data_IF_028362833540
#
_entry.id   IF_028362833540
#
_cell.length_a   1.000
_cell.length_b   1.000
_cell.length_c   1.000
_cell.angle_alpha   90.00
_cell.angle_beta   90.00
_cell.angle_gamma   90.00
#
_symmetry.space_group_name_H-M   'P 1'
#
loop_
_entity.id
_entity.type
_entity.pdbx_description
1 polymer ?
#
# COMPACT_ATOMS: atom_id res chain seq x y z
N UNK A 1 -3.44 26.13 -2.63
CA UNK A 1 -3.50 25.67 -4.64
C UNK A 1 -3.38 26.52 -5.52
N UNK A 2 -3.36 27.74 -5.02
CA UNK A 2 -3.13 28.91 -5.77
C UNK A 2 -1.72 29.53 -6.18
N UNK A 3 -0.87 28.84 -6.10
CA UNK A 3 0.28 29.14 -6.62
C UNK A 3 0.03 29.06 -8.47
N UNK A 4 0.83 30.02 -9.12
CA UNK A 4 0.85 30.31 -10.29
C UNK A 4 1.49 29.64 -11.24
N UNK A 5 2.12 28.19 -10.65
CA UNK A 5 2.66 27.13 -11.39
C UNK A 5 1.07 26.30 -12.02
N UNK A 6 -0.07 26.35 -11.12
CA UNK A 6 -0.92 25.40 -11.52
C UNK A 6 -2.65 25.53 -11.59
N UNK A 7 -1.92 27.26 -12.30
CA UNK A 7 -3.27 28.24 -12.97
C UNK A 7 -4.19 27.82 -13.94
N UNK A 8 -3.49 26.77 -14.66
CA UNK A 8 -4.73 25.91 -15.30
C UNK A 8 -5.50 24.18 -14.75
N UNK A 9 -4.95 24.29 -13.42
CA UNK A 9 -5.50 23.46 -12.85
C UNK A 9 -6.84 23.04 -12.22
N UNK A 10 -7.81 22.56 -12.29
CA UNK A 10 -9.09 22.46 -11.77
C UNK A 10 -8.70 21.38 -10.50
N UNK A 11 -8.38 21.68 -9.32
CA UNK A 11 -8.70 20.67 -8.49
C UNK A 11 -9.84 19.65 -7.66
N UNK A 12 -10.84 20.10 -8.24
CA UNK A 12 -12.44 19.16 -8.39
C UNK A 12 -11.97 17.97 -9.04
N UNK A 13 -11.54 18.64 -10.32
CA UNK A 13 -10.77 17.67 -11.39
C UNK A 13 -9.73 16.81 -11.28
N UNK A 14 -8.93 16.90 -10.12
CA UNK A 14 -8.11 16.45 -9.17
C UNK A 14 -8.30 15.81 -8.94
N UNK A 15 -9.46 15.72 -7.67
CA UNK A 15 -9.62 15.05 -6.75
C UNK A 15 -11.19 13.89 -7.09
N UNK A 16 -11.34 14.39 -8.34
CA UNK A 16 -12.08 12.99 -9.20
C UNK A 16 -11.81 12.55 -9.96
N UNK A 17 -10.36 12.91 -10.03
CA UNK A 17 -9.93 11.45 -10.85
C UNK A 17 -9.68 11.87 -12.75
N UNK A 18 -10.49 12.80 -12.80
CA UNK A 18 -10.99 13.19 -14.28
C UNK A 18 -9.68 13.90 -15.25
N UNK A 19 -8.71 14.78 -14.78
CA UNK A 19 -7.42 14.60 -15.66
C UNK A 19 -7.26 14.07 -15.78
N UNK A 20 -6.51 13.63 -17.05
CA UNK A 20 -6.12 12.16 -17.85
C UNK A 20 -4.28 12.09 -17.57
N UNK A 21 -3.50 11.25 -16.95
CA UNK A 21 -2.33 10.86 -16.75
C UNK A 21 -1.34 11.71 -17.76
N UNK A 22 -0.17 12.28 -17.70
CA UNK A 22 0.64 11.95 -18.68
C UNK A 22 1.18 11.02 -19.32
N UNK A 23 0.97 9.98 -17.96
CA UNK A 23 1.82 8.27 -18.50
C UNK A 23 0.53 7.39 -17.97
N UNK A 24 0.38 6.37 -18.68
CA UNK A 24 -0.35 5.60 -18.90
C UNK A 24 0.17 4.67 -18.18
N UNK A 25 1.00 3.40 -17.22
CA UNK A 25 0.98 2.07 -17.16
C UNK A 25 0.50 1.03 -17.78
N UNK A 26 1.78 0.26 -18.81
CA UNK A 26 1.26 -0.85 -19.92
C UNK A 26 0.83 -2.00 -18.87
N UNK A 27 0.06 -2.13 -18.52
CA UNK A 27 -0.35 -3.01 -17.86
C UNK A 27 -0.98 -4.81 -18.66
N UNK A 28 -0.36 -5.47 -18.89
CA UNK A 28 -1.56 -6.88 -19.59
C UNK A 28 -2.35 -7.89 -18.85
N UNK A 29 -2.28 -7.90 -17.89
CA UNK A 29 -2.89 -8.47 -17.11
C UNK A 29 -2.99 -7.81 -15.28
N UNK A 30 -4.15 -8.21 -14.41
CA UNK A 30 -4.24 -7.82 -13.16
C UNK A 30 -3.29 -8.48 -12.00
N UNK A 31 -2.45 -9.27 -12.82
CA UNK A 31 -1.21 -9.71 -11.61
C UNK A 31 0.52 -9.24 -12.37
N UNK A 32 0.16 -8.60 -13.51
CA UNK A 32 1.28 -8.14 -14.45
C UNK A 32 2.56 -6.94 -12.80
N UNK A 33 3.68 -7.50 -12.63
CA UNK A 33 4.50 -7.02 -11.74
C UNK A 33 5.68 -6.04 -12.60
N UNK A 34 5.84 -6.16 -13.99
CA UNK A 34 6.35 -5.38 -14.92
C UNK A 34 7.11 -3.93 -14.08
N UNK A 35 6.77 -2.92 -13.66
CA UNK A 35 6.53 -1.86 -12.95
C UNK A 35 7.57 -2.25 -11.41
N UNK A 36 7.57 -3.52 -11.37
CA UNK A 36 8.41 -3.64 -9.75
C UNK A 36 9.91 -4.34 -10.25
N UNK A 37 10.49 -4.39 -8.92
CA UNK A 37 12.07 -4.42 -9.60
C UNK A 37 12.01 -6.33 -9.41
N UNK A 38 12.34 -6.70 -10.46
CA UNK A 38 13.06 -8.00 -10.49
C UNK A 38 13.38 -8.97 -9.59
N UNK A 39 14.57 -8.24 -8.59
CA UNK A 39 15.21 -8.40 -7.43
C UNK A 39 14.03 -9.08 -6.94
N UNK A 40 12.90 -8.70 -6.34
CA UNK A 40 11.81 -8.83 -5.35
C UNK A 40 11.14 -9.83 -6.05
N UNK A 41 10.20 -9.87 -6.98
CA UNK A 41 9.60 -10.59 -7.71
C UNK A 41 9.84 -11.90 -8.51
N UNK A 42 10.97 -11.93 -8.47
CA UNK A 42 11.77 -13.56 -8.78
C UNK A 42 12.06 -14.04 -7.86
N UNK A 43 11.81 -13.58 -6.38
CA UNK A 43 12.30 -14.28 -4.97
C UNK A 43 10.54 -15.01 -5.37
N UNK A 44 11.09 -16.62 -4.09
CA UNK A 44 9.89 -17.49 -3.74
C UNK A 44 9.08 -17.07 -2.77
N UNK A 45 7.56 -16.89 -2.82
CA UNK A 45 6.45 -16.18 -1.71
C UNK A 45 7.18 -17.22 -0.81
N UNK A 46 7.69 -16.99 0.22
CA UNK A 46 7.56 -17.32 1.79
C UNK A 46 7.26 -16.48 3.30
N UNK A 47 7.00 -17.01 4.24
CA UNK A 47 7.00 -16.72 4.96
C UNK A 47 7.87 -16.72 6.12
N UNK A 48 9.05 -15.85 6.07
CA UNK A 48 10.10 -16.52 6.69
C UNK A 48 9.89 -16.36 8.52
N UNK A 49 10.12 -17.80 9.25
CA UNK A 49 9.21 -17.77 10.87
C UNK A 49 10.30 -16.75 11.02
N UNK A 50 9.85 -15.91 12.46
CA UNK A 50 10.82 -15.43 13.49
C UNK A 50 12.03 -16.50 13.79
N UNK A 51 12.86 -15.77 14.23
CA UNK A 51 14.47 -16.83 14.75
C UNK A 51 14.18 -17.18 16.09
N UNK A 52 13.45 -16.37 17.24
CA UNK A 52 12.94 -16.55 18.47
C UNK A 52 11.67 -16.77 18.51
N UNK A 53 10.98 -18.05 19.21
CA UNK A 53 9.41 -17.79 19.62
C UNK A 53 9.50 -17.53 21.15
N UNK A 54 10.79 -18.00 21.52
CA UNK A 54 10.26 -17.78 22.90
C UNK A 54 10.57 -16.71 23.33
N UNK A 55 11.21 -15.36 23.18
CA UNK A 55 10.96 -14.08 24.15
C UNK A 55 9.52 -13.66 23.66
N UNK A 56 8.89 -13.99 22.67
CA UNK A 56 7.38 -13.57 22.51
C UNK A 56 6.17 -14.27 23.85
N UNK A 57 6.34 -15.48 24.57
CA UNK A 57 5.51 -15.37 25.44
C UNK A 57 5.60 -14.43 27.03
N UNK A 58 6.96 -13.81 27.11
CA UNK A 58 6.93 -12.98 28.15
C UNK A 58 6.37 -11.84 27.80
N UNK A 59 6.19 -11.55 26.71
CA UNK A 59 5.76 -10.47 25.81
C UNK A 59 4.43 -10.19 25.75
N UNK A 60 3.52 -11.44 25.13
CA UNK A 60 2.20 -11.74 24.90
C UNK A 60 1.08 -11.41 25.59
N UNK A 61 1.83 -11.28 27.49
CA UNK A 61 1.10 -10.86 28.30
C UNK A 61 0.66 -9.65 28.00
N UNK A 62 1.44 -8.71 28.06
CA UNK A 62 1.66 -7.11 27.96
C UNK A 62 1.20 -6.68 26.36
N UNK A 63 1.34 -7.77 25.03
CA UNK A 63 1.29 -7.73 23.45
C UNK A 63 -0.76 -7.25 23.06
N UNK A 64 -1.11 -7.46 23.96
CA UNK A 64 -3.02 -7.34 23.26
C UNK A 64 -2.86 -5.56 23.79
N UNK A 65 -1.92 -4.86 24.55
CA UNK A 65 -2.18 -3.15 24.48
C UNK A 65 -0.85 -3.15 23.53
N UNK A 66 0.06 -3.05 22.98
CA UNK A 66 0.74 -3.03 21.91
C UNK A 66 0.40 -2.53 20.97
N UNK A 67 -0.43 -3.43 20.17
CA UNK A 67 -1.23 -3.01 19.11
C UNK A 67 -2.20 -2.78 18.89
N UNK A 68 -2.87 -1.87 19.47
CA UNK A 68 -4.08 -1.24 19.58
C UNK A 68 -4.70 -0.45 18.21
N UNK A 69 -6.05 -0.98 17.68
CA UNK A 69 -6.42 -0.54 16.77
C UNK A 69 -6.06 -1.34 15.20
N UNK A 70 -5.18 -2.14 15.10
CA UNK A 70 -4.16 -2.91 14.19
C UNK A 70 -5.02 -3.99 13.32
N UNK A 71 -6.07 -4.88 14.03
CA UNK A 71 -7.00 -5.53 12.95
C UNK A 71 -8.06 -4.01 12.43
N UNK A 72 -8.31 -4.09 11.15
CA UNK A 72 -8.87 -3.36 10.60
C UNK A 72 -9.76 -3.92 9.03
N UNK A 73 -11.02 -3.78 9.48
CA UNK A 73 -11.65 -4.26 7.69
C UNK A 73 -12.51 -3.25 7.24
N UNK A 74 -12.50 -2.61 6.22
CA UNK A 74 -12.83 -0.89 5.87
C UNK A 74 -14.51 -1.62 5.56
N UNK A 75 -15.41 -0.82 5.96
CA UNK A 75 -16.52 -0.98 5.50
C UNK A 75 -16.95 -1.11 4.11
N UNK A 76 -17.19 -2.22 3.58
CA UNK A 76 -17.83 -1.59 2.44
C UNK A 76 -18.39 -0.53 1.86
N UNK A 77 -18.35 0.22 1.62
CA UNK A 77 -18.94 1.21 0.31
C UNK A 77 -19.75 0.72 -0.71
N UNK A 78 -21.18 0.22 -0.52
CA UNK A 78 -21.62 0.10 -2.02
C UNK A 78 -21.73 1.48 -2.38
#
# INVERSE_FOLDING_TARGET
MEHRFFAGIDWQDVVQRKLVPPFRPQVTSEVDTRYFDEEFTAQSITITPPERYDHLDSLERDHRTHFPQFSYSASIRE
#
